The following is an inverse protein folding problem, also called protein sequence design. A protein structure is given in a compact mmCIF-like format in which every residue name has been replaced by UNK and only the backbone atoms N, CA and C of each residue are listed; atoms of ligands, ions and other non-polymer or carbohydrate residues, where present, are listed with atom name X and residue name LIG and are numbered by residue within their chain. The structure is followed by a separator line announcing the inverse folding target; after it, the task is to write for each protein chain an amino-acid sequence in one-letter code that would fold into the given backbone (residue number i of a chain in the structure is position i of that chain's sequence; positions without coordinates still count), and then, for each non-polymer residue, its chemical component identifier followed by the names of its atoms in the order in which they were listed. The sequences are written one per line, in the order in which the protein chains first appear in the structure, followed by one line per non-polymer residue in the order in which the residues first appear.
data_IF_415273022133
#
_entry.id   IF_415273022133
#
_cell.length_a   1.000
_cell.length_b   1.000
_cell.length_c   1.000
_cell.angle_alpha   90.00
_cell.angle_beta   90.00
_cell.angle_gamma   90.00
#
_symmetry.space_group_name_H-M   'P 1'
#
loop_
_entity.id
_entity.type
_entity.pdbx_description
1 polymer ?
#
# COMPACT_ATOMS: atom_id res chain seq x y z
N UNK A 1 1.83 64.90 19.99
CA UNK A 1 0.20 64.78 20.03
C UNK A 1 -0.34 64.00 19.19
N UNK A 2 -0.47 63.26 18.71
CA UNK A 2 -1.23 62.16 17.85
C UNK A 2 -0.84 62.07 16.55
N UNK A 3 0.13 61.34 15.38
CA UNK A 3 0.28 60.82 14.41
C UNK A 3 -0.60 59.95 14.35
N UNK A 4 -1.72 59.71 13.69
CA UNK A 4 -2.87 58.78 13.40
C UNK A 4 -1.95 58.02 12.17
N UNK A 5 -1.36 56.62 12.60
CA UNK A 5 -0.58 55.58 11.35
C UNK A 5 -2.19 54.82 10.61
N UNK A 6 -2.37 55.00 9.58
CA UNK A 6 -3.76 54.50 8.64
C UNK A 6 -2.28 53.00 8.34
N UNK A 7 -2.84 51.98 9.01
CA UNK A 7 -2.20 50.90 8.75
C UNK A 7 -3.54 50.23 7.62
N UNK A 8 -2.92 50.34 6.49
CA UNK A 8 -4.26 49.78 5.04
C UNK A 8 -3.31 48.24 5.51
N UNK A 9 -4.52 47.38 6.07
CA UNK A 9 -4.24 45.92 5.25
C UNK A 9 -4.82 45.73 4.14
N UNK A 10 -3.86 44.73 3.41
CA UNK A 10 -4.31 44.34 2.12
C UNK A 10 -5.46 43.03 2.48
N UNK A 11 -6.52 43.29 2.16
CA UNK A 11 -7.60 42.28 1.92
C UNK A 11 -6.80 41.08 0.94
N UNK A 12 -6.42 39.94 1.45
CA UNK A 12 -5.83 38.93 0.08
C UNK A 12 -7.61 38.51 0.05
N UNK A 13 -7.91 38.53 -1.77
CA UNK A 13 -8.91 37.88 -1.86
C UNK A 13 -8.62 36.48 -1.63
N UNK A 14 -9.84 35.71 -0.81
CA UNK A 14 -10.49 34.48 -1.14
C UNK A 14 -11.01 34.63 -2.31
N UNK A 15 -10.49 34.30 -3.38
CA UNK A 15 -11.12 34.00 -4.73
C UNK A 15 -10.94 31.94 -4.54
N UNK A 16 -12.09 31.62 -3.16
CA UNK A 16 -12.57 30.15 -3.12
C UNK A 16 -13.78 30.18 -4.52
N UNK A 17 -13.14 29.70 -5.67
CA UNK A 17 -14.48 29.95 -6.60
C UNK A 17 -15.75 28.54 -6.30
N UNK A 18 -16.57 29.39 -6.22
CA UNK A 18 -17.71 28.89 -6.20
C UNK A 18 -18.22 27.64 -7.24
N UNK A 19 -17.43 26.57 -7.38
CA UNK A 19 -18.07 25.92 -7.75
C UNK A 19 -19.48 25.41 -7.82
N UNK A 20 -20.80 25.60 -7.94
CA UNK A 20 -21.66 25.42 -8.35
C UNK A 20 -22.10 23.32 -8.75
N UNK A 21 -22.33 22.87 -7.46
CA UNK A 21 -22.22 21.28 -7.79
C UNK A 21 -22.96 20.91 -9.23
N UNK A 22 -22.38 20.55 -10.40
CA UNK A 22 -22.94 20.12 -11.58
C UNK A 22 -24.31 19.29 -11.22
N UNK A 23 -26.18 19.30 -11.49
CA UNK A 23 -26.56 19.23 -11.95
C UNK A 23 -26.54 17.89 -12.88
N UNK A 24 -26.35 16.74 -12.93
CA UNK A 24 -26.95 15.73 -13.36
C UNK A 24 -27.95 14.89 -13.40
N UNK A 25 -29.12 15.69 -14.05
CA UNK A 25 -30.42 15.02 -14.23
C UNK A 25 -30.20 13.65 -15.17
N UNK A 26 -30.13 12.12 -14.67
CA UNK A 26 -30.82 11.49 -15.68
C UNK A 26 -31.30 10.35 -14.53
N UNK A 27 -32.50 10.21 -14.65
CA UNK A 27 -33.37 8.65 -14.18
C UNK A 27 -32.89 7.58 -15.15
N UNK A 28 -32.25 6.65 -14.87
CA UNK A 28 -32.79 5.00 -15.49
C UNK A 28 -31.87 4.17 -14.73
N UNK A 29 -32.67 3.34 -13.93
CA UNK A 29 -31.40 2.06 -13.06
C UNK A 29 -30.63 2.69 -12.11
N UNK A 30 -30.56 3.45 -11.31
CA UNK A 30 -29.38 3.61 -9.87
C UNK A 30 -29.55 2.40 -9.11
N UNK A 31 -28.54 1.52 -9.40
CA UNK A 31 -28.24 0.51 -8.15
C UNK A 31 -27.71 1.81 -7.78
N UNK A 32 -28.11 1.88 -6.59
CA UNK A 32 -28.12 3.43 -5.01
C UNK A 32 -26.64 2.53 -4.85
N UNK A 33 -25.49 2.74 -4.95
CA UNK A 33 -23.76 2.99 -4.72
C UNK A 33 -24.49 4.19 -3.67
N UNK A 34 -24.76 3.83 -2.08
CA UNK A 34 -24.98 4.48 -1.48
C UNK A 34 -23.57 5.45 -1.08
N UNK A 35 -23.52 6.59 -0.92
CA UNK A 35 -22.36 7.72 -0.93
C UNK A 35 -21.30 6.80 -0.18
N UNK A 36 -20.14 6.19 -0.92
CA UNK A 36 -19.09 5.76 -0.07
C UNK A 36 -18.16 6.67 0.65
N UNK A 37 -18.66 7.88 0.64
CA UNK A 37 -17.84 8.88 1.84
C UNK A 37 -18.96 8.96 3.38
N UNK A 38 -19.54 8.18 2.98
CA UNK A 38 -21.06 8.29 3.88
C UNK A 38 -21.14 6.26 4.63
N UNK A 39 -20.15 5.56 4.26
CA UNK A 39 -19.70 4.18 5.34
C UNK A 39 -19.20 4.60 6.21
N UNK A 40 -19.53 3.77 6.82
CA UNK A 40 -19.04 3.47 8.16
C UNK A 40 -17.35 2.88 8.05
N UNK A 41 -16.37 4.05 8.80
CA UNK A 41 -15.10 3.47 8.84
C UNK A 41 -14.85 2.33 8.83
N UNK A 42 -14.21 1.90 7.85
CA UNK A 42 -13.67 0.45 7.44
C UNK A 42 -12.78 0.39 7.01
N UNK A 43 -11.83 -0.54 7.08
CA UNK A 43 -10.45 -0.82 6.03
C UNK A 43 -10.67 -1.51 4.82
N UNK A 44 -9.79 -1.26 3.94
CA UNK A 44 -10.19 -1.86 2.82
C UNK A 44 -10.07 -3.04 2.42
N UNK A 45 -11.15 -3.98 1.99
CA UNK A 45 -11.44 -5.35 2.06
C UNK A 45 -10.64 -5.70 0.75
N UNK A 46 -10.41 -7.10 1.08
CA UNK A 46 -9.81 -7.61 -0.09
C UNK A 46 -9.89 -8.17 -1.65
N UNK A 47 -11.22 -8.29 -1.69
CA UNK A 47 -11.78 -8.21 -3.77
C UNK A 47 -12.21 -6.69 -3.72
N UNK A 48 -12.04 -5.95 -3.40
CA UNK A 48 -11.68 -4.00 -3.57
C UNK A 48 -10.35 -4.15 -4.54
N UNK A 49 -9.19 -4.91 -3.98
CA UNK A 49 -8.15 -4.58 -4.52
C UNK A 49 -7.74 -5.33 -5.40
N UNK A 50 -8.57 -6.50 -5.03
CA UNK A 50 -7.97 -7.48 -6.17
C UNK A 50 -8.84 -7.10 -7.73
N UNK A 51 -10.29 -6.76 -7.50
CA UNK A 51 -11.31 -6.43 -8.16
C UNK A 51 -10.36 -5.30 -9.23
N UNK A 52 -9.87 -4.67 -8.88
CA UNK A 52 -9.10 -3.32 -9.16
C UNK A 52 -7.89 -3.48 -9.74
N UNK A 53 -7.14 -4.22 -9.24
CA UNK A 53 -5.78 -5.44 -9.99
C UNK A 53 -6.11 -6.37 -11.37
N UNK A 54 -7.04 -6.79 -11.30
CA UNK A 54 -7.63 -7.95 -12.23
C UNK A 54 -8.22 -6.87 -13.65
N UNK A 55 -8.59 -6.17 -13.18
CA UNK A 55 -9.62 -5.14 -14.09
C UNK A 55 -7.98 -3.87 -14.67
N UNK A 56 -7.11 -4.01 -14.07
CA UNK A 56 -6.08 -2.96 -14.28
C UNK A 56 -5.36 -4.02 -15.27
N UNK A 57 -4.99 -5.11 -15.20
CA UNK A 57 -4.27 -5.91 -16.41
C UNK A 57 -4.77 -6.61 -17.40
N UNK A 58 -6.33 -6.94 -17.12
CA UNK A 58 -7.46 -7.61 -18.26
C UNK A 58 -8.46 -6.95 -18.40
N UNK A 59 -9.16 -5.91 -18.33
CA UNK A 59 -10.10 -5.48 -18.53
C UNK A 59 -10.11 -4.88 -20.11
N UNK A 60 -11.06 -4.97 -20.56
CA UNK A 60 -11.07 -4.55 -22.12
C UNK A 60 -11.53 -3.30 -22.34
N UNK A 61 -12.36 -2.97 -21.45
CA UNK A 61 -13.30 -1.29 -21.72
C UNK A 61 -11.61 -0.37 -21.19
N UNK A 62 -11.95 0.82 -21.91
CA UNK A 62 -10.68 1.66 -21.49
C UNK A 62 -11.22 2.26 -19.94
N UNK A 63 -12.52 3.07 -19.52
CA UNK A 63 -12.56 3.06 -18.30
C UNK A 63 -12.84 2.43 -17.03
N UNK A 64 -13.03 1.21 -17.21
CA UNK A 64 -12.75 0.28 -16.13
C UNK A 64 -11.56 0.01 -16.09
N UNK A 65 -10.33 -0.24 -17.25
CA UNK A 65 -9.06 -0.85 -17.10
C UNK A 65 -8.00 0.75 -16.54
N UNK A 66 -9.03 1.96 -16.75
CA UNK A 66 -8.19 2.96 -15.97
C UNK A 66 -8.56 3.11 -14.67
N UNK A 67 -9.30 2.89 -14.25
CA UNK A 67 -10.35 2.76 -12.97
C UNK A 67 -9.55 1.64 -11.94
N UNK A 68 -9.07 0.61 -12.55
CA UNK A 68 -8.48 -0.25 -12.18
C UNK A 68 -7.25 -0.25 -11.68
N UNK A 69 -6.75 0.37 -12.80
CA UNK A 69 -4.91 0.91 -12.67
C UNK A 69 -5.25 1.88 -11.44
N UNK A 70 -6.18 2.70 -11.59
CA UNK A 70 -5.65 4.24 -10.38
C UNK A 70 -5.64 3.42 -9.29
N UNK A 71 -6.90 2.72 -8.68
CA UNK A 71 -7.37 1.86 -7.80
C UNK A 71 -6.05 0.85 -6.80
N UNK A 72 -5.84 -0.19 -8.14
CA UNK A 72 -4.48 -0.88 -7.81
C UNK A 72 -3.40 -0.16 -7.13
N UNK A 73 -3.17 0.80 -8.13
CA UNK A 73 -2.22 1.48 -7.85
C UNK A 73 -1.98 1.97 -6.60
N UNK A 74 -3.00 2.80 -6.03
CA UNK A 74 -3.23 3.73 -4.95
C UNK A 74 -3.01 2.84 -3.67
N UNK A 75 -3.78 1.61 -3.43
CA UNK A 75 -3.83 0.31 -2.56
C UNK A 75 -2.07 0.06 -2.58
N UNK A 76 -1.17 -0.43 -4.00
CA UNK A 76 -0.09 -0.60 -3.58
C UNK A 76 0.73 1.14 -3.35
N UNK A 77 0.76 1.60 -3.65
CA UNK A 77 1.65 3.10 -2.62
C UNK A 77 1.25 3.23 -1.33
N UNK A 78 0.06 3.15 -0.85
CA UNK A 78 -0.33 2.63 0.22
C UNK A 78 0.51 1.33 1.13
N UNK A 79 0.29 0.61 0.47
CA UNK A 79 1.25 -0.57 0.85
C UNK A 79 3.20 -0.04 0.95
N UNK A 80 3.80 0.68 0.15
CA UNK A 80 4.82 0.82 -0.12
C UNK A 80 5.25 2.01 0.68
N UNK A 81 4.24 3.31 0.94
CA UNK A 81 4.61 4.16 1.98
C UNK A 81 4.75 3.50 3.60
N UNK A 82 4.15 2.64 3.94
CA UNK A 82 3.73 1.79 4.99
C UNK A 82 5.55 0.65 5.13
N UNK A 83 6.13 0.55 4.01
CA UNK A 83 7.20 -0.45 4.21
C UNK A 83 8.44 1.04 4.20
N UNK A 84 7.85 1.70 3.53
CA UNK A 84 9.40 2.73 3.74
C UNK A 84 9.43 3.64 5.13
N UNK A 85 8.03 3.97 5.33
CA UNK A 85 7.80 4.03 6.73
C UNK A 85 8.28 2.87 8.33
N UNK A 86 7.96 1.85 8.03
CA UNK A 86 8.82 0.98 8.84
C UNK A 86 9.85 0.70 8.69
N UNK A 87 11.12 0.49 7.05
CA UNK A 87 12.04 0.52 7.26
C UNK A 87 13.05 1.61 8.12
N UNK A 88 12.88 2.94 7.54
CA UNK A 88 13.12 4.62 8.10
C UNK A 88 13.41 3.96 9.98
N UNK A 89 12.36 3.41 10.24
CA UNK A 89 12.54 3.00 11.90
C UNK A 89 13.52 2.14 11.86
N UNK A 90 13.40 1.04 11.09
CA UNK A 90 14.33 0.02 11.86
C UNK A 90 16.03 0.50 11.64
N UNK A 91 16.42 1.40 10.32
CA UNK A 91 17.64 2.29 10.13
C UNK A 91 17.70 3.16 11.66
N UNK A 92 16.66 3.73 12.12
CA UNK A 92 17.13 4.40 13.19
C UNK A 92 17.20 3.70 14.25
N UNK A 93 16.71 2.65 14.67
CA UNK A 93 16.78 1.70 15.64
C UNK A 93 18.34 1.00 15.98
N UNK A 94 18.74 0.74 14.62
CA UNK A 94 20.14 0.12 14.52
C UNK A 94 20.91 1.35 14.54
N UNK A 95 20.88 2.37 14.01
CA UNK A 95 22.00 3.44 14.00
C UNK A 95 22.25 3.89 16.27
N UNK A 96 20.89 4.02 16.49
CA UNK A 96 20.69 3.68 18.01
C UNK A 96 21.45 2.91 18.52
N UNK A 97 21.79 1.42 18.28
CA UNK A 97 21.50 0.57 18.92
C UNK A 97 20.41 0.08 19.69
N UNK A 98 19.17 -0.16 19.58
CA UNK A 98 17.96 0.00 20.27
C UNK A 98 17.37 -1.35 19.93
N UNK A 99 18.34 -2.83 20.52
CA UNK A 99 18.09 -4.03 20.31
C UNK A 99 16.43 -4.33 20.31
N UNK A 100 15.70 -3.88 21.51
CA UNK A 100 14.26 -4.34 22.13
C UNK A 100 13.70 -3.33 20.67
N UNK A 101 14.07 -2.40 20.63
CA UNK A 101 12.77 -1.74 19.61
C UNK A 101 12.89 -2.31 18.22
N UNK A 102 14.11 -2.91 18.04
CA UNK A 102 14.57 -3.79 16.34
C UNK A 102 13.58 -4.94 16.69
N UNK A 103 13.93 -5.85 18.12
CA UNK A 103 13.03 -7.07 18.28
C UNK A 103 11.83 -6.85 17.74
N UNK A 104 10.94 -5.27 18.58
CA UNK A 104 9.47 -5.38 18.57
C UNK A 104 8.82 -4.81 17.16
N UNK A 105 9.29 -4.27 15.90
CA UNK A 105 9.50 -3.81 15.13
C UNK A 105 9.19 -4.79 14.15
N UNK A 106 10.36 -6.11 14.04
CA UNK A 106 10.04 -7.09 13.31
C UNK A 106 8.93 -7.80 13.54
N UNK A 107 8.42 -7.62 14.88
CA UNK A 107 6.19 -8.83 15.08
C UNK A 107 5.83 -7.77 14.12
N UNK A 108 5.61 -6.70 13.43
CA UNK A 108 4.29 -5.81 13.08
C UNK A 108 4.71 -5.33 11.72
N UNK A 109 5.67 -5.89 11.14
CA UNK A 109 5.64 -5.77 9.57
C UNK A 109 4.27 -5.78 8.98
N UNK A 110 4.14 -4.96 7.73
CA UNK A 110 2.82 -5.78 7.11
C UNK A 110 3.43 -6.06 6.29
N UNK A 111 4.39 -6.28 5.54
CA UNK A 111 4.78 -6.95 4.45
C UNK A 111 5.41 -7.92 4.62
N UNK A 112 6.34 -8.02 6.00
CA UNK A 112 6.98 -9.47 6.27
C UNK A 112 8.42 -9.33 6.07
N UNK A 113 8.94 -8.29 5.11
CA UNK A 113 9.82 -7.95 4.61
C UNK A 113 10.57 -6.85 3.84
N UNK A 114 10.99 -6.14 3.19
CA UNK A 114 11.58 -4.79 2.65
C UNK A 114 11.13 -4.80 1.08
N UNK A 115 10.00 -4.17 0.56
CA UNK A 115 9.67 -4.71 -0.45
C UNK A 115 10.31 -3.11 -1.66
N UNK A 116 11.40 -2.66 -1.30
CA UNK A 116 11.61 -1.87 -2.00
C UNK A 116 11.97 -1.83 -3.23
N UNK A 117 12.62 -2.97 -3.37
CA UNK A 117 13.05 -3.42 -4.93
C UNK A 117 12.26 -3.70 -5.89
N UNK A 118 11.26 -4.54 -5.24
CA UNK A 118 9.64 -5.04 -6.12
C UNK A 118 9.10 -4.41 -7.09
N UNK A 119 9.00 -4.54 -8.06
CA UNK A 119 8.22 -4.16 -9.39
C UNK A 119 6.75 -4.48 -9.14
N UNK A 120 6.23 -2.81 -9.90
CA UNK A 120 4.41 -2.91 -9.51
C UNK A 120 4.17 -3.93 -10.20
N UNK A 121 4.23 -4.46 -11.52
CA UNK A 121 3.73 -5.63 -12.10
C UNK A 121 3.70 -6.90 -11.29
N UNK A 122 5.07 -7.04 -10.26
CA UNK A 122 5.11 -8.53 -10.16
C UNK A 122 3.98 -8.18 -8.83
N UNK A 123 4.65 -7.13 -8.14
CA UNK A 123 3.27 -6.89 -6.79
C UNK A 123 1.60 -6.89 -7.22
N UNK A 124 1.77 -6.44 -8.40
CA UNK A 124 -0.25 -6.60 -8.76
C UNK A 124 -0.09 -8.49 -8.98
N UNK A 125 1.07 -9.11 -9.52
CA UNK A 125 0.76 -10.40 -9.73
C UNK A 125 1.04 -11.14 -8.87
N UNK A 126 1.14 -10.93 -7.28
CA UNK A 126 1.48 -11.90 -5.95
C UNK A 126 -0.17 -11.61 -5.35
N UNK A 127 -0.53 -10.33 -5.62
CA UNK A 127 -2.03 -10.24 -4.92
C UNK A 127 -3.45 -10.57 -5.77
N UNK A 128 -3.11 -10.52 -7.35
CA UNK A 128 -4.02 -11.46 -7.81
C UNK A 128 -4.17 -12.97 -8.09
N UNK A 129 -2.54 -13.55 -7.80
CA UNK A 129 -2.79 -14.77 -7.58
C UNK A 129 -3.00 -15.18 -6.25
N UNK A 130 -2.58 -14.76 -5.33
CA UNK A 130 -3.26 -14.85 -3.57
C UNK A 130 -4.20 -15.23 -3.84
N UNK A 131 -5.10 -14.23 -4.13
CA UNK A 131 -6.86 -14.22 -4.02
C UNK A 131 -7.60 -14.64 -5.18
N UNK A 132 -6.65 -15.46 -6.23
CA UNK A 132 -7.37 -16.15 -6.77
C UNK A 132 -7.40 -17.51 -6.79
N UNK A 133 -6.18 -18.01 -5.88
CA UNK A 133 -6.29 -18.94 -5.02
C UNK A 133 -6.96 -18.86 -3.54
N UNK A 134 -7.35 -17.84 -2.72
CA UNK A 134 -7.69 -18.20 -1.58
C UNK A 134 -8.74 -17.21 -1.58
N UNK A 135 -9.74 -17.57 -2.47
CA UNK A 135 -11.30 -16.38 -2.31
C UNK A 135 -11.98 -16.45 -0.87
N UNK A 136 -12.14 -17.36 -0.14
CA UNK A 136 -12.38 -16.87 0.96
C UNK A 136 -12.07 -15.57 2.10
N UNK A 137 -10.62 -15.30 1.99
CA UNK A 137 -10.13 -14.36 2.48
C UNK A 137 -10.36 -13.16 1.79
N UNK A 138 -11.47 -12.93 0.52
CA UNK A 138 -11.63 -11.72 -0.02
C UNK A 138 -12.41 -10.81 0.35
N UNK A 139 -13.11 -11.16 1.88
CA UNK A 139 -13.64 -10.33 2.56
C UNK A 139 -12.98 -9.72 3.76
N UNK A 140 -12.06 -10.14 3.74
CA UNK A 140 -10.86 -10.14 4.85
C UNK A 140 -9.95 -8.48 4.83
N UNK A 141 -9.29 -8.13 5.52
CA UNK A 141 -8.84 -6.74 5.36
C UNK A 141 -7.57 -6.45 4.51
N UNK A 142 -7.47 -5.85 3.56
CA UNK A 142 -5.83 -6.12 2.60
C UNK A 142 -4.92 -5.95 3.47
N UNK A 143 -4.78 -5.31 4.39
CA UNK A 143 -3.60 -4.60 5.61
C UNK A 143 -2.79 -6.08 5.70
N UNK A 144 -4.04 -6.34 6.44
CA UNK A 144 -3.57 -7.78 6.98
C UNK A 144 -3.38 -8.55 6.90
N UNK A 145 -3.82 -9.20 5.27
CA UNK A 145 -3.30 -10.10 4.47
C UNK A 145 -2.11 -10.02 3.55
N UNK A 146 -1.39 -8.90 3.55
CA UNK A 146 -0.25 -8.78 3.16
C UNK A 146 1.10 -9.29 3.12
N UNK A 147 0.95 -9.85 4.34
CA UNK A 147 1.86 -10.73 5.06
C UNK A 147 1.83 -11.78 4.20
N UNK A 148 0.76 -12.20 3.76
CA UNK A 148 0.66 -13.79 3.51
C UNK A 148 0.85 -13.74 1.62
N UNK A 149 0.42 -12.24 1.50
CA UNK A 149 0.17 -12.25 -0.36
C UNK A 149 1.62 -12.03 -0.71
N UNK A 150 2.64 -11.49 0.11
CA UNK A 150 3.84 -11.61 -0.20
C UNK A 150 4.88 -12.55 0.49
N UNK A 151 4.54 -13.40 0.96
CA UNK A 151 5.30 -14.36 1.97
C UNK A 151 6.44 -15.29 0.53
N UNK A 152 5.84 -15.68 -0.78
CA UNK A 152 6.44 -16.07 -1.42
C UNK A 152 7.73 -15.23 -2.27
N UNK A 153 7.53 -14.05 -1.96
CA UNK A 153 8.97 -12.61 -2.38
C UNK A 153 9.65 -12.88 -1.20
N UNK A 154 9.69 -12.40 -0.11
CA UNK A 154 9.81 -12.35 1.13
C UNK A 154 10.98 -13.54 1.65
N UNK A 155 10.47 -14.58 1.49
CA UNK A 155 10.85 -16.06 1.01
C UNK A 155 12.28 -15.87 0.71
N UNK A 156 11.98 -15.78 -1.05
CA UNK A 156 13.08 -16.00 -1.80
C UNK A 156 14.16 -15.07 -1.64
N UNK A 157 14.04 -13.48 -1.01
CA UNK A 157 15.12 -13.02 -0.48
C UNK A 157 15.79 -13.17 0.84
N UNK A 158 15.10 -13.76 1.72
CA UNK A 158 15.63 -14.52 2.74
C UNK A 158 16.47 -16.11 2.00
N UNK A 159 16.29 -16.62 1.43
CA UNK A 159 16.91 -17.48 0.63
C UNK A 159 18.38 -16.79 0.11
N UNK A 160 18.12 -16.05 -0.56
CA UNK A 160 19.39 -15.31 -1.33
C UNK A 160 20.20 -15.02 -0.26
N UNK A 161 20.10 -14.22 1.14
CA UNK A 161 20.75 -13.80 2.02
C UNK A 161 21.25 -14.54 2.85
N UNK A 162 21.21 -16.01 2.51
CA UNK A 162 21.85 -17.30 2.90
C UNK A 162 23.26 -17.70 2.59
N UNK A 163 24.12 -16.89 2.88
CA UNK A 163 26.23 -17.31 2.31
C UNK A 163 25.85 -18.75 2.18
N UNK A 164 25.73 -18.96 1.31
CA UNK A 164 26.27 -20.83 1.40
C UNK A 164 27.81 -20.95 1.76
N UNK A 165 27.81 -20.72 3.07
CA UNK A 165 29.13 -20.99 3.10
C UNK A 165 29.65 -23.20 3.01
N UNK A 166 29.96 -22.90 1.96
CA UNK A 166 30.50 -24.70 1.75
C UNK A 166 31.65 -24.66 2.04
N UNK A 167 31.87 -24.87 3.61
CA UNK A 167 33.29 -25.66 4.24
C UNK A 167 33.71 -26.15 3.71
N UNK A 168 34.47 -25.89 2.68
CA UNK A 168 35.60 -26.85 1.59
C UNK A 168 36.78 -27.34 2.55
N UNK A 169 36.18 -27.32 3.96
CA UNK A 169 37.25 -28.01 4.76
C UNK A 169 36.71 -29.59 5.31
N UNK A 170 36.47 -30.29 5.10
CA UNK A 170 36.43 -31.76 5.70
C UNK A 170 37.43 -32.76 4.84
N UNK A 171 38.46 -31.95 5.54
CA UNK A 171 39.96 -32.44 5.42
C UNK A 171 40.26 -33.08 6.55
N UNK A 172 39.15 -34.33 7.04
CA UNK A 172 39.68 -34.93 8.36
C UNK A 172 39.26 -36.21 8.98
N UNK A 173 38.71 -36.81 7.61
CA UNK A 173 38.97 -38.63 8.34
C UNK A 173 40.17 -38.87 8.39
N UNK A 174 40.52 -38.79 9.73
CA UNK A 174 41.48 -39.87 10.50
C UNK A 174 40.70 -41.11 10.81
N UNK A 175 40.96 -42.22 10.23
CA UNK A 175 40.98 -43.37 10.66
C UNK A 175 42.62 -44.08 9.40
#
# INVERSE_FOLDING_TARGET
MLITVWIITPIMMLNVANTEPVKSESENDEQDFDNPLLADPSGIENWQVHSACKSAMYAEDATEKQMGQFVCRMAQDMIYEQNIYHNAYITFFEQKKYEEALYVIDGYSVTGCDITDMGRADFTAYIIYYFDENEDELKDNFYWTMEQVLKPYCDEMKDASIEFHLDENDDRRRT
#
